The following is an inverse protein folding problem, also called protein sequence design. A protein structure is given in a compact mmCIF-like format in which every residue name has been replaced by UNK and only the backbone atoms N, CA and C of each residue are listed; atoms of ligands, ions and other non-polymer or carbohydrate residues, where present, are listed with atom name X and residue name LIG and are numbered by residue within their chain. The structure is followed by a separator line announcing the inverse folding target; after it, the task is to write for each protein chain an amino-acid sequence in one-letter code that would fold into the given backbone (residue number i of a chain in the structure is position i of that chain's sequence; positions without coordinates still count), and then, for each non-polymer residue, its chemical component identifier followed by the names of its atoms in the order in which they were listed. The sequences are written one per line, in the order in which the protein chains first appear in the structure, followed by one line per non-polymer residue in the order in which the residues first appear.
data_IF_112356460037
#
_entry.id   IF_112356460037
#
_cell.length_a   1.000
_cell.length_b   1.000
_cell.length_c   1.000
_cell.angle_alpha   90.00
_cell.angle_beta   90.00
_cell.angle_gamma   90.00
#
_symmetry.space_group_name_H-M   'P 1'
#
loop_
_entity.id
_entity.type
_entity.pdbx_description
1 polymer ?
#
# COMPACT_ATOMS: atom_id res chain seq x y z
N UNK A 1 -34.59 24.39 2.42
CA UNK A 1 -34.31 22.60 2.38
C UNK A 1 -33.11 22.42 2.05
N UNK A 2 -32.39 22.47 3.61
CA UNK A 2 -31.04 23.74 4.02
C UNK A 2 -30.01 22.22 3.97
N UNK A 3 -29.11 22.25 3.12
CA UNK A 3 -27.96 21.63 2.36
C UNK A 3 -27.19 21.13 3.92
N UNK A 4 -27.11 19.89 4.55
CA UNK A 4 -26.02 19.99 5.42
C UNK A 4 -24.41 20.55 5.11
N UNK A 5 -24.00 21.38 5.79
CA UNK A 5 -22.52 21.67 5.86
C UNK A 5 -21.72 20.97 5.27
N UNK A 6 -20.88 20.52 4.64
CA UNK A 6 -20.25 19.12 4.18
C UNK A 6 -19.13 19.23 5.01
N UNK A 7 -19.75 18.79 6.29
CA UNK A 7 -18.48 18.71 7.33
C UNK A 7 -16.96 17.93 7.28
N UNK A 8 -16.22 17.86 8.73
CA UNK A 8 -15.25 17.34 8.27
C UNK A 8 -16.03 15.62 7.47
N UNK A 9 -15.21 14.82 6.19
CA UNK A 9 -15.19 13.59 6.08
C UNK A 9 -15.25 12.38 7.25
N UNK A 10 -14.31 12.55 8.08
CA UNK A 10 -13.84 11.93 9.18
C UNK A 10 -15.43 11.51 10.57
N UNK A 11 -15.87 12.96 10.62
CA UNK A 11 -16.67 13.11 11.34
C UNK A 11 -18.04 12.35 10.72
N UNK A 12 -18.58 12.67 9.23
CA UNK A 12 -19.29 11.73 8.46
C UNK A 12 -19.42 10.28 8.71
N UNK A 13 -18.60 9.88 8.96
CA UNK A 13 -17.56 8.03 8.67
C UNK A 13 -17.98 7.80 10.53
N UNK A 14 -17.82 8.54 11.47
CA UNK A 14 -18.18 8.47 12.74
C UNK A 14 -19.33 8.77 13.05
N UNK A 15 -20.51 9.28 12.12
CA UNK A 15 -21.49 9.51 12.47
C UNK A 15 -22.58 8.14 11.88
N UNK A 16 -22.05 7.94 10.84
CA UNK A 16 -22.74 6.50 10.69
C UNK A 16 -22.43 5.19 11.32
N UNK A 17 -20.97 4.97 11.96
CA UNK A 17 -20.97 4.31 12.91
C UNK A 17 -21.57 4.31 14.51
N UNK A 18 -21.64 5.58 14.57
CA UNK A 18 -22.30 5.95 15.81
C UNK A 18 -23.69 5.37 15.28
N UNK A 19 -24.73 5.88 14.88
CA UNK A 19 -25.90 5.76 14.14
C UNK A 19 -25.66 4.07 13.83
N UNK A 20 -24.88 3.38 13.74
CA UNK A 20 -25.53 1.77 13.28
C UNK A 20 -25.47 1.25 14.40
N UNK A 21 -24.38 1.84 15.59
CA UNK A 21 -24.16 0.69 16.52
C UNK A 21 -25.61 1.25 17.67
N UNK A 22 -26.06 2.58 17.53
CA UNK A 22 -26.99 2.76 18.32
C UNK A 22 -28.74 2.56 17.20
N UNK A 23 -28.85 1.71 16.61
CA UNK A 23 -29.76 1.14 15.64
C UNK A 23 -29.01 -0.67 15.55
N UNK A 24 -28.15 -0.80 16.22
CA UNK A 24 -28.09 -2.41 15.84
C UNK A 24 -29.07 -3.25 15.98
N UNK A 25 -30.16 -3.17 17.00
CA UNK A 25 -31.30 -3.81 17.26
C UNK A 25 -32.45 -3.76 16.31
N UNK A 26 -32.38 -2.80 15.36
CA UNK A 26 -33.46 -2.77 14.55
C UNK A 26 -33.28 -3.56 13.23
N UNK A 27 -34.72 -3.85 12.90
CA UNK A 27 -34.63 -4.81 11.71
C UNK A 27 -34.59 -3.90 10.37
N UNK A 28 -33.67 -4.14 9.10
CA UNK A 28 -33.61 -3.64 7.85
C UNK A 28 -35.28 -3.95 7.43
N UNK A 29 -35.40 -3.19 6.59
CA UNK A 29 -36.63 -3.33 5.61
C UNK A 29 -36.28 -3.78 4.22
N UNK A 30 -37.13 -4.73 3.91
CA UNK A 30 -36.79 -5.20 2.74
C UNK A 30 -36.85 -4.99 1.70
N UNK A 31 -37.12 -3.65 1.31
CA UNK A 31 -37.28 -2.58 0.29
C UNK A 31 -36.25 -1.30 0.53
N UNK A 32 -35.12 -1.48 -0.01
CA UNK A 32 -33.76 -0.50 -0.17
C UNK A 32 -34.78 0.62 -0.60
N UNK A 33 -35.52 1.11 -1.04
CA UNK A 33 -35.93 2.36 -1.42
C UNK A 33 -36.86 2.93 -0.17
N UNK A 34 -36.69 1.87 1.18
CA UNK A 34 -37.52 3.06 2.29
C UNK A 34 -36.24 3.39 2.92
N UNK A 35 -35.13 3.78 2.51
CA UNK A 35 -33.95 3.56 3.26
C UNK A 35 -33.80 5.49 3.29
N UNK A 36 -33.55 5.89 4.24
CA UNK A 36 -33.12 7.55 4.17
C UNK A 36 -32.28 8.20 2.76
N UNK A 37 -32.92 8.79 2.09
CA UNK A 37 -32.20 9.65 1.08
C UNK A 37 -32.55 10.86 1.20
N UNK A 38 -31.78 11.96 0.59
CA UNK A 38 -32.53 13.15 0.21
C UNK A 38 -33.16 13.45 -1.11
N UNK A 39 -34.53 13.99 -1.09
CA UNK A 39 -35.14 14.15 -2.67
C UNK A 39 -34.60 14.63 -3.56
N UNK A 40 -34.34 14.45 -4.93
CA UNK A 40 -33.44 15.11 -5.97
C UNK A 40 -32.56 14.33 -6.18
N UNK A 41 -31.68 14.65 -7.34
CA UNK A 41 -30.69 14.74 -8.14
C UNK A 41 -29.47 15.00 -6.92
N UNK A 42 -29.43 15.95 -6.39
CA UNK A 42 -28.45 16.41 -5.62
C UNK A 42 -27.76 15.21 -4.28
N UNK A 43 -26.60 14.83 -4.20
CA UNK A 43 -26.78 13.97 -2.33
C UNK A 43 -26.52 15.13 -1.65
N UNK A 44 -26.78 14.77 -0.57
CA UNK A 44 -26.58 15.93 0.95
C UNK A 44 -25.36 16.25 1.25
N UNK A 45 -24.57 16.25 0.62
CA UNK A 45 -23.10 16.27 0.32
C UNK A 45 -22.65 17.44 -0.81
N UNK A 46 -22.57 18.51 -0.32
CA UNK A 46 -22.53 19.49 -1.59
C UNK A 46 -20.80 19.10 -2.40
N UNK A 47 -21.45 18.94 -3.59
CA UNK A 47 -20.08 18.45 -4.47
C UNK A 47 -19.81 17.38 -5.07
N UNK A 48 -21.05 15.86 -4.45
CA UNK A 48 -21.14 14.83 -4.30
C UNK A 48 -21.51 14.40 -4.88
N UNK A 49 -21.79 13.23 -6.19
CA UNK A 49 -22.92 12.29 -6.67
C UNK A 49 -23.44 11.54 -5.42
N UNK A 50 -24.48 11.38 -6.18
CA UNK A 50 -25.30 9.77 -5.53
C UNK A 50 -24.93 8.74 -5.58
N UNK A 51 -24.55 7.83 -4.63
CA UNK A 51 -23.90 7.12 -4.73
C UNK A 51 -24.76 5.40 -4.54
N UNK A 52 -24.88 4.51 -5.35
CA UNK A 52 -26.10 3.68 -5.46
C UNK A 52 -26.03 2.62 -4.27
N UNK A 53 -27.06 2.12 -3.92
CA UNK A 53 -26.99 1.26 -2.58
C UNK A 53 -26.25 0.21 -3.35
N UNK A 54 -25.38 -0.52 -2.33
CA UNK A 54 -24.11 -1.60 -1.58
C UNK A 54 -24.92 -2.63 -1.37
N UNK A 55 -25.19 -3.84 -1.17
CA UNK A 55 -25.81 -4.55 -0.20
C UNK A 55 -24.81 -5.23 0.91
N UNK A 56 -23.31 -4.68 0.16
CA UNK A 56 -22.21 -5.21 1.01
C UNK A 56 -22.20 -4.47 2.56
N UNK A 57 -21.62 -4.81 3.67
CA UNK A 57 -22.33 -4.17 4.61
C UNK A 57 -23.14 -3.44 5.38
N UNK A 58 -24.50 -4.20 5.16
CA UNK A 58 -25.58 -4.20 5.56
C UNK A 58 -26.28 -4.09 6.67
N UNK A 59 -25.05 -4.07 7.75
CA UNK A 59 -25.35 -3.50 8.88
C UNK A 59 -25.38 -1.92 9.17
N UNK A 60 -24.52 -1.42 8.29
CA UNK A 60 -24.23 0.20 8.37
C UNK A 60 -25.61 0.45 7.63
N UNK A 61 -26.39 -0.35 6.74
CA UNK A 61 -27.57 0.16 6.20
C UNK A 61 -28.91 0.74 7.19
N UNK A 62 -28.89 -0.23 8.41
CA UNK A 62 -29.56 0.21 9.59
C UNK A 62 -29.23 1.99 9.71
N UNK A 63 -28.19 2.45 9.60
CA UNK A 63 -28.23 4.09 10.04
C UNK A 63 -29.12 4.87 9.17
N UNK A 64 -29.74 4.58 8.19
CA UNK A 64 -30.67 5.01 6.93
C UNK A 64 -32.08 4.57 7.40
N UNK A 65 -32.24 3.59 8.37
CA UNK A 65 -33.50 3.36 9.18
C UNK A 65 -34.58 4.73 9.73
N UNK A 66 -35.75 4.83 9.52
CA UNK A 66 -36.43 6.01 9.90
C UNK A 66 -37.84 5.41 11.11
N UNK A 67 -36.74 5.62 12.21
CA UNK A 67 -37.85 4.96 13.33
C UNK A 67 -38.94 5.98 13.64
N UNK A 68 -40.07 5.32 14.31
CA UNK A 68 -41.35 6.31 14.35
C UNK A 68 -41.13 7.65 15.70
N UNK A 69 -40.30 6.88 16.14
CA UNK A 69 -39.99 8.27 17.44
C UNK A 69 -38.75 9.63 16.77
N UNK A 70 -38.60 9.05 15.88
CA UNK A 70 -37.61 10.04 14.96
C UNK A 70 -38.55 11.48 14.93
N UNK A 71 -39.60 11.51 14.27
CA UNK A 71 -40.38 11.92 13.43
C UNK A 71 -40.73 13.60 13.52
N UNK A 72 -39.65 14.29 14.54
CA UNK A 72 -39.97 15.28 14.83
C UNK A 72 -38.51 15.90 14.92
N UNK A 73 -37.40 14.91 14.63
CA UNK A 73 -35.91 15.56 15.19
C UNK A 73 -35.08 14.83 14.09
N UNK A 74 -35.82 14.95 12.96
CA UNK A 74 -34.89 14.70 11.29
C UNK A 74 -33.95 15.01 11.44
N UNK A 75 -33.22 16.02 12.06
CA UNK A 75 -32.08 16.92 11.82
C UNK A 75 -30.96 15.97 12.87
N UNK A 76 -30.83 15.54 13.39
CA UNK A 76 -29.75 15.06 14.48
C UNK A 76 -28.87 13.78 13.33
N UNK A 77 -27.79 14.12 12.96
CA UNK A 77 -26.98 13.35 11.86
C UNK A 77 -26.34 12.23 12.34
N UNK A 78 -25.87 12.41 13.80
CA UNK A 78 -25.54 10.66 15.10
C UNK A 78 -26.84 9.84 15.07
N UNK A 79 -27.36 10.35 14.61
CA UNK A 79 -28.67 8.88 14.56
C UNK A 79 -29.55 8.49 13.55
N UNK A 80 -29.45 10.03 12.65
CA UNK A 80 -29.95 9.25 11.21
C UNK A 80 -29.04 9.59 10.00
N UNK A 81 -28.64 8.99 9.08
CA UNK A 81 -27.74 9.01 7.83
C UNK A 81 -28.20 8.57 6.94
N UNK A 82 -27.76 9.46 5.76
CA UNK A 82 -28.14 9.65 4.07
C UNK A 82 -27.65 8.08 3.88
N UNK A 83 -27.96 6.91 2.66
CA UNK A 83 -27.81 5.91 2.03
C UNK A 83 -26.46 7.24 1.58
N UNK A 84 -26.23 7.80 0.73
CA UNK A 84 -24.92 8.46 0.02
C UNK A 84 -24.07 8.60 1.49
N UNK A 85 -23.84 9.05 2.41
CA UNK A 85 -23.00 9.36 3.26
C UNK A 85 -22.20 7.31 4.16
N UNK A 86 -23.64 6.64 3.62
CA UNK A 86 -23.23 5.04 4.07
C UNK A 86 -22.55 4.66 3.31
N UNK A 87 -22.96 5.00 1.99
CA UNK A 87 -21.98 4.35 0.67
C UNK A 87 -20.13 5.05 0.72
N UNK A 88 -20.02 5.82 1.31
CA UNK A 88 -18.88 6.87 1.20
C UNK A 88 -18.06 5.83 2.42
N UNK A 89 -19.12 5.48 3.57
CA UNK A 89 -18.18 4.98 4.44
C UNK A 89 -17.43 3.49 4.28
N UNK A 90 -18.38 3.04 3.26
CA UNK A 90 -18.98 1.32 2.55
C UNK A 90 -17.53 1.25 1.78
N UNK A 91 -16.79 2.08 1.22
CA UNK A 91 -16.52 2.78 -0.08
C UNK A 91 -14.56 2.56 0.65
N UNK A 92 -14.63 3.64 1.86
CA UNK A 92 -13.45 3.40 2.55
C UNK A 92 -13.31 1.42 3.12
N UNK A 93 -14.13 0.72 3.47
CA UNK A 93 -14.02 0.01 4.31
C UNK A 93 -13.75 -1.23 3.11
N UNK A 94 -14.07 -1.05 2.00
CA UNK A 94 -13.64 -1.93 0.52
C UNK A 94 -11.80 -1.85 0.63
N UNK A 95 -11.56 -0.40 0.10
CA UNK A 95 -10.64 0.49 0.06
C UNK A 95 -9.48 -0.27 0.90
N UNK A 96 -9.69 -0.41 2.08
CA UNK A 96 -8.68 -0.15 3.48
C UNK A 96 -7.74 -2.00 2.70
N UNK A 97 -8.82 -3.13 2.72
CA UNK A 97 -7.35 -4.17 3.07
C UNK A 97 -6.45 -3.81 1.63
N UNK A 98 -7.10 -3.26 0.39
CA UNK A 98 -6.24 -3.17 -0.54
C UNK A 98 -4.79 -1.99 0.05
N UNK A 99 -5.06 -1.11 0.90
CA UNK A 99 -4.53 0.37 1.24
C UNK A 99 -3.36 -0.56 2.27
N UNK A 100 -3.90 -1.86 2.73
CA UNK A 100 -3.10 -2.34 3.93
C UNK A 100 -1.91 -3.07 3.21
N UNK A 101 -1.93 -3.60 2.30
CA UNK A 101 -1.40 -4.56 1.14
C UNK A 101 -0.09 -3.62 0.63
N UNK A 102 -0.25 -2.25 0.52
CA UNK A 102 0.84 -1.25 0.23
C UNK A 102 1.50 -0.49 1.25
N UNK A 103 1.12 -1.38 2.71
CA UNK A 103 2.27 -1.05 3.83
C UNK A 103 3.53 -1.79 3.38
N UNK A 104 3.48 -3.08 3.47
CA UNK A 104 4.80 -3.88 3.29
C UNK A 104 5.13 -3.54 1.91
N UNK A 105 4.78 -2.63 0.83
CA UNK A 105 5.29 -2.30 -0.34
C UNK A 105 6.28 -0.98 -0.03
N UNK A 106 5.94 -0.86 1.01
CA UNK A 106 6.90 0.50 0.99
C UNK A 106 7.65 -0.01 2.11
N UNK A 107 7.85 -0.87 2.97
CA UNK A 107 8.28 -1.66 4.28
C UNK A 107 10.05 -2.08 3.11
N UNK A 108 9.13 -2.52 2.16
CA UNK A 108 10.53 -3.20 0.73
C UNK A 108 10.95 -1.86 0.00
N UNK A 109 10.95 -0.73 -0.22
CA UNK A 109 11.08 0.76 -0.30
C UNK A 109 12.34 1.31 0.78
N UNK A 110 11.80 0.91 1.91
CA UNK A 110 12.61 1.06 2.90
C UNK A 110 14.26 0.59 2.92
N UNK A 111 13.76 -0.27 2.91
CA UNK A 111 15.19 -1.52 2.61
C UNK A 111 16.03 -0.48 1.96
N UNK A 112 16.12 0.15 0.80
CA UNK A 112 16.76 0.87 0.03
C UNK A 112 17.48 2.13 0.61
N UNK A 113 16.98 2.40 1.39
CA UNK A 113 17.93 3.92 2.18
C UNK A 113 18.44 2.98 3.56
N UNK A 114 18.36 2.06 3.67
CA UNK A 114 18.98 1.31 5.25
C UNK A 114 20.01 0.10 4.66
N UNK A 115 19.05 -1.20 4.59
CA UNK A 115 20.01 -2.38 4.54
C UNK A 115 20.91 -2.75 3.62
N UNK A 116 20.29 -2.06 1.86
CA UNK A 116 20.95 -2.32 1.19
C UNK A 116 22.05 -1.06 1.04
N UNK A 117 22.36 -0.27 1.82
CA UNK A 117 23.06 0.82 2.06
C UNK A 117 24.45 -0.02 3.30
N UNK A 118 23.87 -1.04 4.16
CA UNK A 118 24.73 -1.71 4.95
C UNK A 118 25.38 -3.18 4.07
N UNK A 119 24.78 -3.72 3.57
CA UNK A 119 25.08 -4.68 2.34
C UNK A 119 26.02 -3.94 1.23
N UNK A 120 26.21 -3.11 1.03
CA UNK A 120 27.08 -2.06 0.44
C UNK A 120 28.12 -1.51 0.79
N UNK A 121 28.31 -1.06 1.84
CA UNK A 121 29.30 -0.89 2.99
C UNK A 121 30.40 -2.60 3.02
N UNK A 122 29.67 -3.21 3.09
CA UNK A 122 30.57 -4.73 3.03
C UNK A 122 31.25 -5.39 1.67
N UNK A 123 30.59 -5.12 1.34
CA UNK A 123 31.25 -4.80 -0.49
C UNK A 123 31.97 -4.03 -0.90
N UNK A 124 33.06 -4.60 -2.00
CA UNK A 124 34.34 -3.69 -2.65
C UNK A 124 33.59 -2.19 -3.16
N UNK A 125 34.04 -1.16 -3.40
CA UNK A 125 33.33 -0.06 -3.54
C UNK A 125 34.25 0.50 -4.38
N UNK A 126 35.47 -0.40 -4.97
CA UNK A 126 36.35 0.77 -5.80
C UNK A 126 35.49 -0.34 -7.33
N UNK A 127 35.72 0.72 -8.37
CA UNK A 127 35.56 0.28 -9.63
C UNK A 127 36.39 0.62 -10.88
N UNK A 128 37.37 0.71 -10.96
CA UNK A 128 38.96 0.98 -11.49
C UNK A 128 39.31 1.82 -10.15
N UNK A 129 39.34 2.99 -10.87
CA UNK A 129 40.43 4.21 -9.89
C UNK A 129 39.29 4.63 -9.14
N UNK A 130 37.95 4.43 -9.01
CA UNK A 130 37.02 5.42 -8.69
C UNK A 130 36.64 4.67 -7.30
N UNK A 131 36.06 5.41 -6.29
CA UNK A 131 35.76 4.77 -5.04
C UNK A 131 34.22 4.78 -4.96
N UNK A 132 33.50 4.41 -5.59
CA UNK A 132 31.59 4.01 -5.28
C UNK A 132 31.15 4.48 -3.68
N UNK A 133 30.64 5.63 -3.42
CA UNK A 133 30.12 5.71 -1.96
C UNK A 133 29.04 5.07 -1.86
N UNK A 134 28.49 4.04 -1.33
CA UNK A 134 27.05 2.68 -0.88
C UNK A 134 26.26 3.27 -0.95
N UNK A 135 26.00 4.41 -0.67
CA UNK A 135 24.47 5.50 -0.37
C UNK A 135 24.55 5.97 -2.09
N UNK A 136 25.46 6.06 -2.88
CA UNK A 136 25.53 6.91 -4.30
C UNK A 136 23.81 5.72 -4.91
N UNK A 137 24.68 4.24 -4.17
CA UNK A 137 23.22 3.29 -5.21
C UNK A 137 22.15 3.45 -5.22
N UNK A 138 21.69 4.13 -4.55
CA UNK A 138 20.19 4.63 -4.23
C UNK A 138 19.63 5.75 -5.97
N UNK A 139 20.72 5.65 -6.19
CA UNK A 139 20.53 6.99 -7.59
C UNK A 139 20.30 5.84 -9.04
N UNK A 140 20.34 4.53 -8.45
CA UNK A 140 19.81 3.18 -9.69
C UNK A 140 18.79 2.78 -9.59
N UNK A 141 18.09 3.63 -8.72
CA UNK A 141 16.69 3.23 -8.42
C UNK A 141 15.85 4.68 -8.82
N UNK A 142 16.32 5.45 -8.76
CA UNK A 142 15.87 6.89 -9.24
C UNK A 142 15.99 7.35 -11.01
N UNK A 143 17.25 6.34 -10.96
CA UNK A 143 17.64 6.09 -13.03
C UNK A 143 16.48 5.10 -13.29
N UNK A 144 16.40 4.36 -12.86
CA UNK A 144 15.19 3.13 -12.84
C UNK A 144 13.83 4.02 -13.36
N UNK A 145 13.66 4.19 -12.26
CA UNK A 145 12.08 5.34 -12.61
C UNK A 145 12.00 6.65 -13.67
N UNK A 146 13.22 7.03 -14.16
CA UNK A 146 13.23 8.08 -15.05
C UNK A 146 13.02 7.33 -16.31
N UNK A 147 13.99 6.02 -16.31
CA UNK A 147 14.17 5.22 -17.92
C UNK A 147 12.30 4.32 -17.55
N UNK A 148 11.77 4.17 -16.73
CA UNK A 148 10.55 3.42 -17.07
C UNK A 148 9.26 3.93 -17.12
N UNK A 149 9.26 5.23 -16.93
CA UNK A 149 7.86 5.83 -16.93
C UNK A 149 7.60 6.41 -17.90
N UNK A 150 8.40 6.89 -18.90
CA UNK A 150 8.31 7.32 -20.59
C UNK A 150 8.29 5.46 -21.13
N UNK A 151 8.76 4.37 -20.79
CA UNK A 151 8.77 3.51 -21.33
C UNK A 151 7.42 2.77 -20.99
N UNK A 152 6.97 3.06 -19.81
CA UNK A 152 5.68 3.11 -19.56
C UNK A 152 4.57 3.28 -20.05
N UNK A 153 4.43 4.67 -20.11
CA UNK A 153 3.36 5.46 -20.87
C UNK A 153 3.42 5.30 -22.61
N UNK A 154 4.94 5.05 -23.30
CA UNK A 154 4.86 4.84 -24.20
C UNK A 154 4.94 4.15 -24.93
N UNK A 155 4.98 3.07 -24.60
CA UNK A 155 5.07 1.48 -25.08
C UNK A 155 4.22 0.97 -24.51
N UNK A 156 4.41 0.41 -22.81
CA UNK A 156 3.50 -0.12 -22.59
C UNK A 156 1.80 -0.52 -22.44
N UNK A 157 1.97 1.06 -21.88
CA UNK A 157 -0.05 1.22 -22.00
C UNK A 157 -0.35 1.21 -23.85
N UNK A 158 0.06 1.86 -24.19
CA UNK A 158 -0.40 1.55 -26.11
C UNK A 158 -0.62 -0.30 -26.12
N UNK A 159 0.43 -0.76 -25.73
CA UNK A 159 0.20 -2.34 -26.15
C UNK A 159 -0.68 -2.85 -25.60
N UNK A 160 -0.67 -2.47 -23.50
CA UNK A 160 -1.93 -2.81 -22.95
C UNK A 160 -3.26 -2.53 -23.97
N UNK A 161 -3.35 -1.69 -24.16
CA UNK A 161 -4.72 -1.14 -24.32
C UNK A 161 -5.23 -1.63 -25.84
N UNK A 162 -4.14 -2.25 -26.64
CA UNK A 162 -4.41 -3.45 -28.24
C UNK A 162 -4.41 -4.52 -27.43
N UNK A 163 -4.11 -5.41 -26.55
CA UNK A 163 -4.80 -6.44 -25.97
C UNK A 163 -5.67 -6.74 -24.77
N UNK A 164 -5.21 -5.60 -24.32
CA UNK A 164 -7.09 -5.57 -23.00
C UNK A 164 -8.19 -5.03 -23.75
N UNK A 165 -8.06 -4.14 -24.92
CA UNK A 165 -9.31 -3.69 -25.02
C UNK A 165 -9.79 -2.08 -23.72
N UNK A 166 -8.88 -1.91 -22.93
CA UNK A 166 -9.68 -1.12 -22.17
C UNK A 166 -8.90 0.10 -22.25
N UNK A 167 -9.05 1.54 -22.37
CA UNK A 167 -8.72 2.74 -22.45
C UNK A 167 -7.42 3.06 -21.77
N UNK A 168 -7.11 2.36 -20.51
CA UNK A 168 -6.27 2.50 -19.83
C UNK A 168 -5.11 1.29 -19.86
N UNK A 169 -4.81 0.42 -20.80
CA UNK A 169 -4.65 -1.12 -20.76
C UNK A 169 -4.52 -2.12 -19.78
N UNK A 170 -3.84 -1.86 -18.76
CA UNK A 170 -3.69 -2.41 -17.23
C UNK A 170 -4.92 -2.07 -16.43
N UNK A 171 -5.69 -2.72 -15.58
CA UNK A 171 -6.24 -1.78 -14.74
C UNK A 171 -5.51 -1.14 -13.27
N UNK A 172 -5.81 -0.79 -12.14
CA UNK A 172 -5.42 0.11 -11.28
C UNK A 172 -4.71 -1.05 -10.16
N UNK A 173 -5.42 -2.10 -10.15
CA UNK A 173 -5.11 -3.38 -9.20
C UNK A 173 -4.08 -4.24 -9.86
N UNK A 174 -4.26 -4.12 -11.34
CA UNK A 174 -3.52 -4.78 -11.46
C UNK A 174 -1.75 -4.50 -12.16
N UNK A 175 -1.48 -3.03 -11.90
CA UNK A 175 -0.22 -2.19 -11.72
C UNK A 175 -0.17 -2.16 -10.46
N UNK A 176 -0.84 -2.41 -9.73
CA UNK A 176 -0.64 -2.72 -8.35
C UNK A 176 0.88 -3.68 -7.81
N UNK A 177 -0.53 -4.62 -8.32
CA UNK A 177 0.05 -6.21 -8.44
C UNK A 177 1.46 -6.40 -8.80
N UNK A 178 1.84 -6.05 -10.19
CA UNK A 178 2.82 -6.16 -10.53
C UNK A 178 4.01 -5.50 -10.10
N UNK A 179 3.79 -3.92 -9.24
CA UNK A 179 4.64 -3.79 -8.60
C UNK A 179 4.59 -4.32 -7.14
N UNK A 180 4.13 -4.53 -6.22
CA UNK A 180 4.14 -6.11 -5.31
C UNK A 180 5.30 -7.11 -5.62
N UNK A 181 4.89 -8.03 -6.88
CA UNK A 181 5.58 -9.15 -7.46
C UNK A 181 7.11 -8.55 -7.49
N UNK A 182 6.99 -7.74 -8.31
CA UNK A 182 8.14 -6.63 -8.91
C UNK A 182 9.00 -6.58 -7.25
N UNK A 183 8.70 -5.99 -6.46
CA UNK A 183 9.13 -5.67 -5.02
C UNK A 183 10.06 -6.89 -4.67
N UNK A 184 8.73 -7.98 -4.31
CA UNK A 184 9.45 -9.29 -3.76
C UNK A 184 10.58 -9.90 -4.73
N UNK A 185 10.42 -9.97 -5.81
CA UNK A 185 11.73 -10.40 -6.68
C UNK A 185 12.72 -9.79 -6.57
N UNK A 186 12.90 -8.35 -6.13
CA UNK A 186 14.09 -7.70 -5.55
C UNK A 186 14.70 -7.95 -4.70
N UNK A 187 14.18 -7.97 -3.15
CA UNK A 187 13.95 -8.20 -2.21
C UNK A 187 14.84 -9.70 -2.20
N UNK A 188 14.20 -11.16 -3.32
CA UNK A 188 15.11 -12.23 -3.37
C UNK A 188 16.13 -11.86 -3.87
N UNK A 189 16.28 -11.09 -5.07
CA UNK A 189 17.85 -10.96 -5.72
C UNK A 189 18.81 -10.49 -4.50
N UNK A 190 17.97 -9.39 -3.88
CA UNK A 190 18.78 -8.83 -2.66
C UNK A 190 19.16 -10.19 -1.94
N UNK A 191 19.00 -10.91 -1.32
CA UNK A 191 18.90 -11.85 -0.48
C UNK A 191 20.41 -13.08 -1.34
N UNK A 192 19.88 -13.67 -2.49
CA UNK A 192 20.58 -14.37 -3.46
C UNK A 192 22.53 -13.07 -3.48
N UNK A 193 22.03 -12.13 -3.55
CA UNK A 193 23.42 -11.29 -3.64
C UNK A 193 24.02 -11.68 -2.46
N UNK A 194 23.54 -11.51 -1.54
CA UNK A 194 23.77 -11.25 0.19
C UNK A 194 24.48 -13.25 0.41
N UNK A 195 23.26 -13.84 -0.32
CA UNK A 195 24.42 -15.32 -0.16
C UNK A 195 25.85 -15.52 -0.55
N UNK A 196 25.82 -14.93 -1.82
CA UNK A 196 27.22 -14.84 -2.75
C UNK A 196 28.18 -13.60 -2.20
N UNK A 197 27.47 -12.59 -1.20
CA UNK A 197 28.89 -11.83 -0.58
C UNK A 197 29.03 -12.66 0.52
N UNK A 198 28.47 -13.61 1.30
CA UNK A 198 28.73 -14.61 2.53
C UNK A 198 29.98 -15.96 1.76
N UNK A 199 29.37 -15.94 0.81
CA UNK A 199 30.48 -17.08 0.52
C UNK A 199 31.56 -16.38 -0.07
N UNK A 200 31.25 -15.13 -0.26
CA UNK A 200 33.23 -14.74 -0.70
C UNK A 200 33.59 -14.39 0.76
N UNK A 201 33.28 -14.12 1.45
CA UNK A 201 33.69 -13.61 2.82
C UNK A 201 34.62 -14.75 3.76
N UNK A 202 33.68 -16.06 3.44
CA UNK A 202 34.22 -17.43 3.92
C UNK A 202 35.64 -17.82 3.30
N UNK A 203 35.20 -17.49 1.94
CA UNK A 203 36.36 -17.68 0.91
C UNK A 203 37.48 -16.94 0.88
N UNK A 204 37.57 -15.60 1.44
CA UNK A 204 38.56 -15.32 1.08
C UNK A 204 38.89 -15.13 3.05
N UNK A 205 38.83 -15.80 3.98
CA UNK A 205 39.04 -16.02 5.69
C UNK A 205 38.71 -14.71 6.20
N UNK A 206 37.57 -14.13 6.00
CA UNK A 206 37.01 -12.38 6.36
C UNK A 206 36.14 -12.55 7.29
N UNK A 207 36.02 -13.63 7.37
CA UNK A 207 34.51 -13.73 8.57
C UNK A 207 34.71 -12.67 9.56
N UNK A 208 35.62 -13.15 10.29
CA UNK A 208 36.10 -12.45 11.63
C UNK A 208 36.47 -10.97 12.04
N UNK A 209 36.54 -10.32 10.59
CA UNK A 209 37.31 -8.87 9.87
C UNK A 209 35.86 -8.13 9.53
N UNK A 210 35.99 -7.17 9.85
CA UNK A 210 35.30 -6.36 9.52
C UNK A 210 36.19 -5.38 8.44
N UNK A 211 35.83 -5.71 6.99
CA UNK A 211 36.64 -5.36 6.18
C UNK A 211 35.68 -5.95 5.06
N UNK A 212 35.34 -5.08 3.56
CA UNK A 212 34.36 -5.47 2.46
C UNK A 212 35.47 -6.79 1.87
N UNK A 213 34.33 -7.65 0.96
CA UNK A 213 34.81 -8.49 0.39
C UNK A 213 35.24 -7.88 -1.07
N UNK A 214 35.80 -9.46 -1.12
CA UNK A 214 36.44 -8.41 -3.21
C UNK A 214 35.06 -8.28 -3.89
N UNK A 215 33.84 -8.64 -3.79
CA UNK A 215 32.94 -8.48 -4.47
C UNK A 215 32.56 -7.36 -4.93
N UNK A 216 32.39 -7.10 -6.09
CA UNK A 216 32.32 -5.67 -6.54
C UNK A 216 30.49 -5.12 -6.01
N UNK A 217 30.81 -3.82 -5.42
CA UNK A 217 29.35 -2.65 -5.28
C UNK A 217 28.15 -3.18 -6.19
N UNK A 218 28.65 -3.18 -7.58
CA UNK A 218 27.53 -3.41 -8.54
C UNK A 218 27.10 -4.51 -8.79
N UNK A 219 26.92 -5.51 -7.98
CA UNK A 219 25.84 -7.13 -8.02
C UNK A 219 24.84 -6.54 -7.01
N UNK A 220 24.60 -5.28 -6.59
CA UNK A 220 23.52 -4.77 -6.23
C UNK A 220 22.63 -4.32 -6.97
N UNK A 221 23.10 -3.49 -8.11
CA UNK A 221 22.71 -3.32 -9.40
C UNK A 221 20.96 -3.94 -9.45
N UNK A 222 20.58 -5.03 -9.73
CA UNK A 222 19.82 -5.30 -10.30
C UNK A 222 18.51 -5.57 -9.35
N UNK A 223 18.53 -5.47 -7.31
CA UNK A 223 17.44 -5.63 -6.85
C UNK A 223 17.32 -3.68 -6.37
N UNK A 224 17.89 -2.66 -6.92
CA UNK A 224 17.95 -1.09 -6.86
C UNK A 224 17.31 -0.98 -8.34
N UNK A 225 17.26 -1.59 -9.21
CA UNK A 225 16.44 -1.28 -10.56
C UNK A 225 15.27 -1.92 -10.45
N UNK A 226 15.34 -3.12 -9.91
CA UNK A 226 14.03 -3.75 -9.82
C UNK A 226 12.94 -3.23 -8.92
N UNK A 227 13.60 -2.84 -7.67
CA UNK A 227 12.54 -1.60 -6.62
C UNK A 227 11.98 -0.41 -7.52
N UNK A 228 12.70 0.50 -8.42
CA UNK A 228 12.56 1.50 -9.05
C UNK A 228 11.14 0.74 -9.92
N UNK A 229 11.42 -0.37 -10.65
CA UNK A 229 10.34 -0.76 -11.55
C UNK A 229 8.91 -0.76 -10.72
N UNK A 230 9.18 -1.63 -9.83
CA UNK A 230 8.35 -1.61 -8.60
C UNK A 230 7.41 -0.49 -8.26
N UNK A 231 8.27 0.54 -8.34
CA UNK A 231 7.54 1.85 -8.09
C UNK A 231 7.10 2.23 -8.46
N UNK A 232 7.17 2.63 -9.75
CA UNK A 232 6.84 2.88 -11.43
C UNK A 232 5.32 2.46 -11.10
N UNK A 233 5.04 1.43 -11.00
CA UNK A 233 3.75 0.46 -11.03
C UNK A 233 3.13 0.70 -10.23
N UNK A 234 3.21 0.50 -8.86
CA UNK A 234 2.92 0.48 -7.59
C UNK A 234 1.91 1.85 -7.16
N UNK A 235 3.07 2.80 -7.18
CA UNK A 235 2.67 4.50 -7.43
C UNK A 235 2.05 4.97 -8.13
N UNK A 236 1.73 4.34 -9.49
CA UNK A 236 0.61 5.07 -10.36
C UNK A 236 -0.50 4.26 -10.37
N UNK A 237 -0.34 3.27 -10.29
CA UNK A 237 -1.76 2.06 -10.03
C UNK A 237 -2.53 2.69 -8.40
N UNK A 238 -1.46 3.11 -7.46
CA UNK A 238 -2.21 3.23 -6.04
C UNK A 238 -2.94 5.10 -6.17
N UNK A 239 -2.51 5.84 -6.82
CA UNK A 239 -2.39 6.97 -6.80
C UNK A 239 -4.04 7.13 -7.86
N UNK A 240 -4.05 6.52 -9.26
CA UNK A 240 -4.92 6.32 -9.77
C UNK A 240 -6.11 5.59 -8.96
N UNK A 241 -5.96 4.31 -8.70
CA UNK A 241 -6.85 3.80 -7.92
C UNK A 241 -7.79 4.21 -6.18
N UNK A 242 -6.93 5.30 -5.68
CA UNK A 242 -7.69 6.20 -4.79
C UNK A 242 -8.07 7.66 -5.47
N UNK A 243 -7.55 7.69 -6.05
CA UNK A 243 -8.35 9.24 -6.97
C UNK A 243 -9.82 8.40 -7.67
N UNK A 244 -9.71 7.34 -7.97
CA UNK A 244 -11.04 6.94 -8.55
C UNK A 244 -11.77 6.24 -8.35
N UNK A 245 -11.59 5.59 -6.81
CA UNK A 245 -12.18 4.92 -5.80
C UNK A 245 -13.15 5.71 -5.41
N UNK A 246 -12.39 6.57 -4.49
CA UNK A 246 -12.27 7.70 -3.71
C UNK A 246 -13.64 8.24 -4.05
N UNK A 247 -14.96 8.54 -2.96
CA UNK A 247 -15.84 9.33 -2.48
C UNK A 247 -15.48 11.16 -3.07
N UNK A 248 -16.34 11.40 -3.63
CA UNK A 248 -15.84 12.48 -4.23
C UNK A 248 -15.48 13.66 -3.42
N UNK A 249 -16.33 13.57 -2.41
CA UNK A 249 -16.08 14.59 -1.01
C UNK A 249 -14.89 13.89 -0.40
N UNK A 250 -14.09 12.94 -0.28
CA UNK A 250 -12.99 12.50 0.77
C UNK A 250 -11.95 12.27 -0.75
N UNK A 251 -11.91 12.51 -1.89
CA UNK A 251 -10.85 12.42 -2.61
C UNK A 251 -9.41 12.98 -1.75
N UNK A 252 -9.36 14.06 -1.61
CA UNK A 252 -7.98 14.80 -0.54
C UNK A 252 -7.64 13.36 0.49
N UNK A 253 -8.30 13.30 1.52
CA UNK A 253 -8.43 12.48 2.26
C UNK A 253 -7.74 11.28 2.15
N UNK A 254 -8.12 10.79 1.08
CA UNK A 254 -8.03 9.32 0.22
C UNK A 254 -6.17 9.37 -0.18
N UNK A 255 -5.81 10.56 -1.00
CA UNK A 255 -4.53 10.99 -1.07
C UNK A 255 -4.02 11.18 0.30
N UNK A 256 -4.03 11.40 1.21
CA UNK A 256 -3.43 11.67 2.40
C UNK A 256 -3.03 10.33 2.46
N UNK A 257 -4.30 9.65 2.90
CA UNK A 257 -4.00 7.90 3.37
C UNK A 257 -2.69 7.19 2.29
N UNK A 258 -2.56 7.69 0.91
CA UNK A 258 -1.58 7.21 0.38
C UNK A 258 0.00 7.33 0.90
N UNK A 259 -0.01 8.92 1.51
CA UNK A 259 1.17 9.46 2.28
C UNK A 259 0.98 8.51 3.67
N UNK A 260 0.11 8.62 4.22
CA UNK A 260 0.28 7.33 5.84
C UNK A 260 0.45 6.49 5.13
N UNK A 261 0.53 5.40 4.31
CA UNK A 261 0.98 4.02 4.07
C UNK A 261 2.87 4.39 3.76
N UNK A 262 3.19 5.23 3.46
CA UNK A 262 4.69 5.24 2.84
C UNK A 262 5.37 5.50 4.71
N UNK A 263 4.72 6.07 5.48
CA UNK A 263 5.21 6.60 6.17
C UNK A 263 4.88 5.33 7.60
N UNK A 264 3.68 4.20 7.15
CA UNK A 264 3.27 2.94 8.07
C UNK A 264 4.85 2.13 7.99
N UNK A 265 5.04 1.79 6.37
CA UNK A 265 5.74 1.10 5.91
C UNK A 265 7.20 1.41 6.10
N UNK A 266 7.62 2.67 6.80
CA UNK A 266 9.26 2.98 7.03
C UNK A 266 9.16 2.27 8.66
N UNK A 267 8.15 3.01 9.57
CA UNK A 267 7.62 2.25 10.86
C UNK A 267 7.54 0.94 10.78
N UNK A 268 7.02 0.20 9.91
CA UNK A 268 6.86 -1.34 10.04
C UNK A 268 8.53 -1.92 9.57
N UNK A 269 9.06 -1.66 8.53
CA UNK A 269 10.65 -1.76 8.33
C UNK A 269 11.17 -1.52 9.76
N UNK A 270 11.17 -0.90 10.32
CA UNK A 270 12.06 -0.16 11.88
C UNK A 270 11.44 -1.14 12.68
N UNK A 271 10.42 -1.61 12.74
CA UNK A 271 10.03 -2.58 14.14
C UNK A 271 10.40 -3.97 13.53
N UNK A 272 10.02 -4.65 12.08
CA UNK A 272 10.75 -5.63 11.84
C UNK A 272 12.16 -6.03 12.11
N UNK A 273 12.67 -4.99 12.40
CA UNK A 273 14.46 -4.88 12.22
C UNK A 273 14.54 -5.24 13.93
N UNK A 274 13.75 -3.93 14.50
CA UNK A 274 14.12 -4.31 16.29
C UNK A 274 13.31 -5.63 16.10
N UNK A 275 12.39 -6.09 15.84
CA UNK A 275 12.15 -8.15 16.25
C UNK A 275 13.27 -8.38 16.01
N UNK A 276 13.41 -8.92 14.46
CA UNK A 276 14.55 -9.45 14.43
C UNK A 276 15.83 -9.59 15.10
N UNK A 277 16.30 -8.24 15.05
CA UNK A 277 17.21 -7.65 16.14
C UNK A 277 17.11 -8.75 17.66
N UNK A 278 15.80 -8.14 18.46
CA UNK A 278 15.80 -8.65 19.85
C UNK A 278 15.25 -10.28 19.97
N UNK A 279 15.06 -10.63 18.58
CA UNK A 279 14.76 -11.94 18.81
C UNK A 279 16.28 -13.21 18.49
N UNK A 280 16.74 -12.74 17.61
CA UNK A 280 18.39 -13.08 17.43
C UNK A 280 19.11 -13.09 17.77
N UNK A 281 19.09 -11.61 18.71
CA UNK A 281 20.41 -11.57 20.11
C UNK A 281 20.07 -11.84 21.35
N UNK A 282 19.91 -13.53 20.88
CA UNK A 282 19.68 -14.22 22.46
C UNK A 282 20.85 -14.61 23.15
N UNK A 283 21.52 -14.58 24.71
CA UNK A 283 22.84 -14.62 25.07
C UNK A 283 23.98 -14.04 24.52
N UNK A 284 24.71 -14.77 24.21
CA UNK A 284 26.47 -14.92 23.59
C UNK A 284 26.05 -14.76 22.16
N UNK A 285 24.92 -15.15 21.58
CA UNK A 285 24.77 -15.12 19.90
C UNK A 285 24.62 -13.67 19.39
N UNK A 286 25.63 -13.49 18.60
CA UNK A 286 25.57 -11.72 17.70
C UNK A 286 24.24 -11.28 16.86
N UNK A 287 23.11 -12.13 16.83
CA UNK A 287 22.09 -12.28 15.91
C UNK A 287 22.11 -12.43 14.61
N UNK A 288 21.21 -11.97 13.75
CA UNK A 288 21.45 -11.24 12.24
C UNK A 288 22.12 -10.60 11.61
N UNK A 289 21.98 -9.33 12.10
CA UNK A 289 22.56 -8.35 12.13
C UNK A 289 23.74 -7.51 12.96
N UNK A 290 25.05 -7.98 13.25
CA UNK A 290 25.46 -7.36 14.13
C UNK A 290 26.63 -6.48 13.59
N UNK A 291 27.48 -5.70 13.78
CA UNK A 291 27.89 -4.50 13.53
C UNK A 291 29.02 -5.05 12.42
N UNK A 292 29.56 -6.46 12.55
CA UNK A 292 30.39 -6.73 11.81
C UNK A 292 29.21 -8.14 10.73
N UNK A 293 29.17 -7.07 9.52
CA UNK A 293 27.91 -8.12 8.72
C UNK A 293 28.53 -9.85 7.78
N UNK A 294 30.26 -9.40 8.11
CA UNK A 294 30.40 -10.69 7.60
C UNK A 294 30.55 -12.02 8.71
N UNK A 295 29.94 -11.79 10.05
CA UNK A 295 29.81 -12.90 11.14
C UNK A 295 28.07 -12.53 10.98
N UNK A 296 27.35 -11.98 10.21
CA UNK A 296 26.00 -12.17 10.03
C UNK A 296 25.20 -12.70 9.54
N UNK A 297 24.09 -12.54 9.07
CA UNK A 297 22.75 -13.46 8.16
C UNK A 297 22.01 -12.44 8.00
N UNK A 298 22.31 -11.52 7.09
CA UNK A 298 21.35 -10.13 6.49
C UNK A 298 21.10 -11.44 5.12
N UNK A 299 21.07 -12.17 4.65
CA UNK A 299 19.98 -12.63 3.70
C UNK A 299 19.30 -13.69 4.15
N UNK A 300 19.40 -14.08 5.87
CA UNK A 300 17.90 -14.37 6.45
C UNK A 300 16.99 -13.36 6.67
N UNK A 301 17.47 -12.31 7.24
CA UNK A 301 16.36 -11.17 7.19
C UNK A 301 16.22 -10.58 5.29
N UNK A 302 16.87 -10.52 4.28
CA UNK A 302 15.88 -10.56 3.29
C UNK A 302 15.11 -11.59 2.96
N UNK A 303 15.10 -12.77 3.15
CA UNK A 303 14.62 -14.12 2.82
C UNK A 303 12.88 -13.93 3.48
N UNK A 304 13.25 -12.86 5.16
CA UNK A 304 12.33 -12.85 6.04
C UNK A 304 11.19 -12.26 5.16
N UNK A 305 11.54 -10.65 4.95
CA UNK A 305 11.18 -9.72 4.43
C UNK A 305 10.54 -9.98 3.01
N UNK A 306 11.57 -11.05 1.96
CA UNK A 306 10.72 -11.81 0.78
C UNK A 306 9.43 -12.65 1.02
N UNK A 307 9.45 -13.19 2.42
CA UNK A 307 8.58 -14.45 2.32
C UNK A 307 7.02 -13.65 2.81
N UNK A 308 7.14 -12.50 3.98
CA UNK A 308 6.28 -11.21 4.08
C UNK A 308 6.02 -10.62 3.19
N UNK A 309 6.40 -10.41 1.66
CA UNK A 309 6.45 -9.46 0.61
C UNK A 309 5.04 -10.68 0.11
N UNK A 310 5.89 -12.37 -0.52
CA UNK A 310 5.28 -12.97 -0.68
C UNK A 310 3.25 -12.88 -0.38
N UNK A 311 3.65 -13.36 1.38
CA UNK A 311 2.14 -13.48 1.89
C UNK A 311 1.30 -12.34 1.85
N UNK A 312 2.14 -11.37 1.53
CA UNK A 312 1.19 -10.08 1.36
C UNK A 312 0.83 -9.74 -0.01
N UNK A 313 1.38 -10.56 -1.13
CA UNK A 313 0.79 -10.50 -2.66
C UNK A 313 0.11 -11.33 -2.83
N UNK A 314 -0.11 -12.39 -2.11
CA UNK A 314 -1.01 -13.37 -2.40
C UNK A 314 -2.16 -12.69 -1.54
N UNK A 315 -1.93 -12.41 0.08
CA UNK A 315 -3.56 -11.38 0.28
C UNK A 315 -3.73 -10.26 -0.57
N UNK A 316 -2.98 -9.39 -1.40
CA UNK A 316 -3.26 -8.72 -2.27
C UNK A 316 -4.38 -9.24 -3.24
N UNK A 317 -3.93 -10.54 -4.08
CA UNK A 317 -4.32 -11.31 -4.93
C UNK A 317 -5.96 -11.62 -4.26
N UNK A 318 -6.11 -12.26 -3.20
CA UNK A 318 -7.22 -12.31 -2.87
C UNK A 318 -8.20 -11.20 -2.89
N UNK A 319 -7.85 -10.03 -2.03
CA UNK A 319 -8.52 -8.85 -2.28
C UNK A 319 -9.04 -8.31 -3.13
N UNK A 320 -8.10 -8.21 -3.90
CA UNK A 320 -8.32 -7.46 -5.88
C UNK A 320 -9.07 -8.41 -5.99
N UNK A 321 -9.16 -9.83 -6.28
CA UNK A 321 -10.21 -10.48 -6.80
C UNK A 321 -11.60 -10.09 -6.19
N UNK A 322 -11.91 -10.28 -5.37
CA UNK A 322 -13.47 -9.70 -4.24
C UNK A 322 -13.47 -8.10 -4.27
N UNK A 323 -12.53 -7.63 -4.86
CA UNK A 323 -12.98 -5.72 -4.82
C UNK A 323 -14.14 -5.86 -5.58
N UNK A 324 -14.90 -5.07 -5.42
CA UNK A 324 -16.36 -4.85 -6.40
C UNK A 324 -16.12 -3.24 -6.52
N UNK A 325 -16.07 -2.17 -7.68
CA UNK A 325 -15.70 -1.01 -8.10
C UNK A 325 -16.97 -0.73 -8.26
N UNK A 326 -16.42 0.58 -7.36
CA UNK A 326 -17.83 1.97 -6.82
C UNK A 326 -18.04 1.86 -8.18
N UNK A 327 -19.55 1.87 -8.36
CA UNK A 327 -20.88 1.97 -9.04
C UNK A 327 -21.81 3.55 -8.52
N UNK A 328 -21.59 4.59 -9.71
CA UNK A 328 -21.78 6.18 -9.08
C UNK A 328 -23.21 5.91 -9.97
N UNK A 329 -24.38 6.36 -9.64
CA UNK A 329 -25.53 6.78 -10.79
C UNK A 329 -25.26 7.34 -11.48
N UNK A 330 -25.86 7.15 -13.03
CA UNK A 330 -25.22 7.49 -13.84
C UNK A 330 -26.14 8.96 -14.23
N UNK A 331 -25.54 9.81 -14.37
CA UNK A 331 -26.44 11.25 -14.91
C UNK A 331 -27.90 11.39 -15.57
#
# INVERSE_FOLDING_TARGET
MDMIPGGSPLTRACQVVVAAIYKRNVDLPVDSSLLYECHGKRSAIEGSRKLEHSSEFSFLDKSAVILRSECGDIHNPWRLCTVTQIEELKILMRMFPIWATGIVFFTVCAQNSSMFIEQGMALNNQVGSFKIPPATLSSLDVISIVVWVPIYERFIVPIARRLTGKERGFSELQRMGIGLFVSTIAVAVAALVEIKRLESARSEGLVHQKVPVSMSILWQAPQYLLIGVGEVFTSIGQAEFFYNQSPDSMRSLCSAFALVTVSLGSYLSSFILTLVSYLTTRGEQMGWIPDNLNEGHLDRFFWLIAGLSSLNFLAFLYFAQQYKCKKASVL
#
